data_IF_581627591976
#
_entry.id   IF_581627591976
#
_cell.length_a   1.000
_cell.length_b   1.000
_cell.length_c   1.000
_cell.angle_alpha   90.00
_cell.angle_beta   90.00
_cell.angle_gamma   90.00
#
_symmetry.space_group_name_H-M   'P 1'
#
loop_
_entity.id
_entity.type
_entity.pdbx_description
1 polymer ?
#
# COMPACT_ATOMS: atom_id res chain seq x y z
N UNK A 1 -28.26 81.16 -64.61
CA UNK A 1 -27.48 80.49 -63.06
C UNK A 1 -28.96 79.32 -63.12
N UNK A 2 -27.98 78.31 -62.36
CA UNK A 2 -28.69 77.08 -62.23
C UNK A 2 -29.18 76.29 -63.14
N UNK A 3 -28.39 74.87 -63.63
CA UNK A 3 -28.32 73.45 -63.21
C UNK A 3 -29.72 73.00 -63.08
N UNK A 4 -30.39 71.23 -63.82
CA UNK A 4 -30.28 70.63 -63.31
C UNK A 4 -30.65 69.85 -64.60
N UNK A 5 -29.41 68.55 -64.54
CA UNK A 5 -29.64 67.65 -65.09
C UNK A 5 -30.40 65.94 -64.36
N UNK A 6 -31.00 65.62 -64.88
CA UNK A 6 -32.24 64.65 -63.91
C UNK A 6 -31.88 63.28 -65.15
N UNK A 7 -30.83 62.13 -64.24
CA UNK A 7 -30.50 60.97 -64.97
C UNK A 7 -30.90 60.09 -64.35
N UNK A 8 -32.17 58.92 -64.03
CA UNK A 8 -32.53 57.92 -63.43
C UNK A 8 -33.54 57.09 -64.50
N UNK A 9 -32.46 55.72 -64.84
CA UNK A 9 -32.48 55.04 -64.61
C UNK A 9 -33.24 53.92 -64.25
N UNK A 10 -33.44 52.75 -65.11
CA UNK A 10 -34.66 51.78 -64.98
C UNK A 10 -34.13 50.88 -63.64
N UNK A 11 -35.09 51.01 -62.99
CA UNK A 11 -35.20 49.41 -61.93
C UNK A 11 -35.76 48.15 -62.21
N UNK A 12 -35.23 47.34 -62.95
CA UNK A 12 -35.30 46.37 -63.09
C UNK A 12 -35.42 45.40 -61.13
N UNK A 13 -36.95 45.16 -61.53
CA UNK A 13 -37.16 44.09 -60.18
C UNK A 13 -36.22 43.19 -60.24
N UNK A 14 -35.37 42.33 -59.62
CA UNK A 14 -34.70 41.07 -59.65
C UNK A 14 -35.45 40.41 -58.65
N UNK A 15 -36.30 38.97 -59.04
CA UNK A 15 -36.78 38.19 -58.03
C UNK A 15 -35.79 37.84 -56.90
N UNK A 16 -35.75 38.48 -55.77
CA UNK A 16 -34.93 37.37 -54.72
C UNK A 16 -34.96 35.90 -54.97
N UNK A 17 -34.06 35.23 -55.23
CA UNK A 17 -34.06 33.69 -55.11
C UNK A 17 -33.37 33.87 -53.84
N UNK A 18 -34.30 33.75 -52.92
CA UNK A 18 -34.15 33.33 -51.63
C UNK A 18 -34.64 31.71 -51.73
N UNK A 19 -33.23 31.04 -51.75
CA UNK A 19 -32.98 29.38 -51.36
C UNK A 19 -33.26 29.71 -49.88
N UNK A 20 -34.83 29.09 -49.85
CA UNK A 20 -35.21 29.01 -48.73
C UNK A 20 -34.55 27.38 -48.39
N UNK A 21 -33.91 26.91 -48.08
CA UNK A 21 -34.03 25.51 -47.73
C UNK A 21 -34.60 24.80 -46.22
N UNK A 22 -35.62 24.52 -47.09
CA UNK A 22 -37.45 23.79 -46.68
C UNK A 22 -37.23 22.74 -45.83
N UNK A 23 -35.91 22.05 -45.78
CA UNK A 23 -35.46 21.06 -45.08
C UNK A 23 -34.21 20.49 -44.51
N UNK A 24 -33.21 21.66 -44.45
CA UNK A 24 -31.97 20.74 -44.36
C UNK A 24 -32.08 19.52 -42.71
N UNK A 25 -32.06 18.47 -43.18
CA UNK A 25 -32.33 16.82 -42.34
C UNK A 25 -30.59 17.15 -42.23
N UNK A 26 -30.66 18.20 -40.62
CA UNK A 26 -29.18 18.09 -39.95
C UNK A 26 -29.05 16.51 -39.17
N UNK A 27 -28.68 15.48 -40.41
CA UNK A 27 -28.33 13.95 -39.45
C UNK A 27 -26.55 14.44 -39.19
N UNK A 28 -26.71 14.66 -37.80
CA UNK A 28 -25.44 14.90 -37.21
C UNK A 28 -24.66 16.24 -37.20
N UNK A 29 -23.58 16.67 -36.60
CA UNK A 29 -22.71 17.95 -37.00
C UNK A 29 -21.36 17.62 -37.11
N UNK A 30 -21.28 17.81 -38.31
CA UNK A 30 -19.57 18.35 -38.58
C UNK A 30 -18.76 19.26 -38.42
N UNK A 31 -17.39 19.06 -38.38
CA UNK A 31 -16.50 20.03 -37.82
C UNK A 31 -15.62 19.75 -38.34
N UNK A 32 -15.48 20.40 -39.95
CA UNK A 32 -14.55 20.19 -40.59
C UNK A 32 -14.53 21.46 -41.64
N UNK A 33 -12.99 21.74 -42.56
CA UNK A 33 -12.91 22.32 -43.70
C UNK A 33 -13.05 22.11 -44.75
N UNK A 34 -13.44 21.05 -45.46
CA UNK A 34 -13.60 20.15 -46.50
C UNK A 34 -14.78 20.26 -46.75
N UNK A 35 -15.95 20.48 -45.75
CA UNK A 35 -17.13 20.21 -45.94
C UNK A 35 -17.93 19.04 -45.98
N UNK A 36 -17.47 17.61 -45.80
CA UNK A 36 -17.46 16.62 -45.93
C UNK A 36 -18.45 16.34 -44.61
N UNK A 37 -19.35 15.58 -45.43
CA UNK A 37 -20.58 15.10 -44.40
C UNK A 37 -20.42 14.20 -42.93
N UNK A 38 -21.18 14.39 -41.96
CA UNK A 38 -20.66 13.57 -40.60
C UNK A 38 -20.99 12.24 -40.94
N UNK A 39 -20.17 11.43 -40.22
CA UNK A 39 -20.19 9.82 -40.42
C UNK A 39 -22.15 9.95 -39.69
N UNK A 40 -22.05 8.97 -40.66
CA UNK A 40 -24.07 8.51 -40.54
C UNK A 40 -24.09 7.94 -38.89
N UNK A 41 -22.51 7.55 -38.47
CA UNK A 41 -22.85 6.92 -37.09
C UNK A 41 -22.60 7.81 -35.85
N UNK A 42 -22.80 9.37 -36.55
CA UNK A 42 -22.15 10.18 -35.50
C UNK A 42 -22.99 11.73 -35.72
N UNK A 43 -23.17 11.56 -34.11
CA UNK A 43 -24.02 12.69 -33.95
C UNK A 43 -22.95 14.11 -34.18
N UNK A 44 -21.49 13.89 -33.52
CA UNK A 44 -20.68 15.32 -33.81
C UNK A 44 -19.51 14.32 -34.34
N UNK A 45 -19.05 14.68 -34.98
CA UNK A 45 -17.94 14.11 -36.67
C UNK A 45 -17.07 15.63 -36.54
N UNK A 46 -15.71 15.16 -36.37
CA UNK A 46 -14.55 16.24 -35.82
C UNK A 46 -13.34 16.08 -36.68
N UNK A 47 -12.93 16.74 -38.02
CA UNK A 47 -12.28 15.77 -39.08
C UNK A 47 -11.10 17.46 -39.25
N UNK A 48 -9.96 17.11 -38.73
CA UNK A 48 -9.24 17.67 -38.78
C UNK A 48 -7.69 17.54 -40.03
N UNK A 49 -8.27 15.97 -41.29
CA UNK A 49 -7.60 15.58 -42.35
C UNK A 49 -6.80 16.59 -42.97
N UNK A 50 -7.39 18.00 -43.46
CA UNK A 50 -6.98 19.00 -44.23
C UNK A 50 -6.66 20.23 -43.28
N UNK A 51 -6.02 20.67 -42.19
CA UNK A 51 -5.53 21.45 -41.31
C UNK A 51 -4.37 21.59 -40.98
N UNK A 52 -3.68 22.79 -41.21
CA UNK A 52 -1.72 22.53 -40.89
C UNK A 52 -2.10 24.70 -40.08
N UNK A 53 -1.43 24.35 -39.14
CA UNK A 53 -1.39 23.21 -37.54
C UNK A 53 -2.98 22.49 -37.48
N UNK A 54 -2.87 21.27 -37.45
CA UNK A 54 -4.36 20.35 -37.17
C UNK A 54 -4.32 21.36 -35.55
N UNK A 55 -6.20 20.65 -35.42
CA UNK A 55 -6.65 21.46 -34.31
C UNK A 55 -6.91 20.08 -33.39
N UNK A 56 -7.56 20.07 -32.33
CA UNK A 56 -7.81 18.72 -31.62
C UNK A 56 -9.64 19.39 -30.70
N UNK A 57 -10.11 18.89 -29.97
CA UNK A 57 -10.95 19.09 -29.31
C UNK A 57 -10.81 18.77 -27.76
N UNK A 58 -11.52 19.88 -26.98
CA UNK A 58 -11.18 20.43 -25.54
C UNK A 58 -12.76 19.82 -25.13
N UNK A 59 -12.53 18.65 -24.27
CA UNK A 59 -13.63 18.06 -23.33
C UNK A 59 -13.61 19.09 -22.40
N UNK A 60 -15.41 19.25 -21.74
CA UNK A 60 -15.65 20.17 -20.62
C UNK A 60 -14.52 19.44 -19.39
N UNK A 61 -13.79 20.84 -19.10
CA UNK A 61 -12.62 20.96 -18.20
C UNK A 61 -13.23 21.47 -16.30
N UNK A 62 -13.15 20.70 -15.52
CA UNK A 62 -13.32 20.88 -13.83
C UNK A 62 -12.60 19.98 -12.85
N UNK A 63 -12.41 21.24 -11.85
CA UNK A 63 -12.04 20.29 -10.71
C UNK A 63 -13.20 19.12 -10.16
N UNK A 64 -12.49 18.90 -9.45
CA UNK A 64 -13.04 17.14 -8.46
C UNK A 64 -14.35 17.70 -7.55
N UNK A 65 -13.99 19.16 -7.36
CA UNK A 65 -15.49 19.80 -6.85
C UNK A 65 -16.34 20.20 -7.67
N UNK A 66 -16.44 20.74 -8.51
CA UNK A 66 -17.30 21.29 -9.74
C UNK A 66 -17.60 19.76 -10.39
N UNK A 67 -16.89 18.47 -10.40
CA UNK A 67 -17.70 17.53 -10.81
C UNK A 67 -18.50 17.11 -9.79
N UNK A 68 -18.15 17.11 -8.79
CA UNK A 68 -19.29 16.46 -7.60
C UNK A 68 -20.86 17.05 -7.23
N UNK A 69 -20.20 18.72 -7.86
CA UNK A 69 -21.57 18.82 -7.62
C UNK A 69 -22.67 18.84 -9.15
N UNK A 70 -22.06 18.10 -10.13
CA UNK A 70 -22.87 17.56 -11.17
C UNK A 70 -24.31 16.88 -10.71
N UNK A 71 -25.32 17.34 -10.53
CA UNK A 71 -26.57 16.67 -9.93
C UNK A 71 -26.72 15.16 -10.90
N UNK A 72 -26.69 14.36 -10.89
CA UNK A 72 -27.41 13.60 -11.78
C UNK A 72 -26.98 12.96 -12.93
N UNK A 73 -25.74 12.71 -13.07
CA UNK A 73 -24.51 12.99 -13.84
C UNK A 73 -25.16 11.92 -15.06
N UNK A 74 -25.56 12.22 -16.43
CA UNK A 74 -25.43 11.25 -17.56
C UNK A 74 -24.84 9.94 -17.34
N UNK A 75 -25.20 8.69 -17.81
CA UNK A 75 -24.39 7.43 -17.98
C UNK A 75 -23.64 7.96 -19.13
N UNK A 76 -22.04 7.80 -19.27
CA UNK A 76 -21.22 8.06 -19.92
C UNK A 76 -20.62 9.65 -20.15
N UNK A 77 -21.25 10.35 -19.25
CA UNK A 77 -20.75 11.68 -19.14
C UNK A 77 -19.40 12.02 -19.27
N UNK A 78 -18.49 12.54 -20.29
CA UNK A 78 -17.14 12.66 -20.36
C UNK A 78 -16.68 13.91 -19.36
N UNK A 79 -15.85 14.12 -19.07
CA UNK A 79 -15.06 15.05 -18.79
C UNK A 79 -13.49 14.98 -18.38
N UNK A 80 -12.68 16.31 -18.37
CA UNK A 80 -11.35 16.07 -17.93
C UNK A 80 -11.17 16.62 -16.77
N UNK A 81 -11.22 15.81 -15.80
CA UNK A 81 -10.82 16.03 -14.66
C UNK A 81 -9.27 16.91 -14.10
N UNK A 82 -9.21 18.11 -13.84
CA UNK A 82 -7.98 19.05 -13.72
C UNK A 82 -7.52 18.63 -12.96
N UNK A 83 -7.99 18.38 -11.34
CA UNK A 83 -6.88 17.98 -10.26
C UNK A 83 -6.40 16.73 -10.88
N UNK A 84 -6.93 15.66 -10.94
CA UNK A 84 -6.50 14.00 -11.47
C UNK A 84 -5.89 14.28 -12.60
N UNK A 85 -5.43 15.48 -13.52
CA UNK A 85 -5.06 15.46 -14.64
C UNK A 85 -6.12 13.75 -15.79
N UNK A 86 -6.93 13.50 -15.74
CA UNK A 86 -7.56 12.53 -16.50
C UNK A 86 -8.32 12.62 -17.07
N UNK A 87 -8.94 12.22 -18.13
CA UNK A 87 -10.60 11.82 -18.95
C UNK A 87 -11.17 10.60 -17.59
N UNK A 88 -12.19 11.23 -17.22
CA UNK A 88 -13.34 10.32 -16.88
C UNK A 88 -14.75 10.70 -16.74
N UNK A 89 -15.47 9.37 -16.88
CA UNK A 89 -16.63 8.89 -17.46
C UNK A 89 -17.36 8.59 -15.95
N UNK A 90 -18.77 9.04 -16.12
CA UNK A 90 -20.04 8.47 -15.48
C UNK A 90 -20.28 7.07 -15.67
N UNK A 91 -20.13 6.11 -14.72
CA UNK A 91 -20.56 4.73 -15.01
C UNK A 91 -21.62 4.59 -14.75
N UNK A 92 -22.77 5.55 -14.43
CA UNK A 92 -23.90 5.40 -13.73
C UNK A 92 -24.25 4.95 -12.36
N UNK A 93 -23.08 5.18 -11.65
CA UNK A 93 -22.75 5.17 -9.83
C UNK A 93 -22.08 5.53 -9.61
N UNK A 94 -20.50 5.98 -10.00
CA UNK A 94 -19.42 6.59 -9.79
C UNK A 94 -18.55 7.27 -11.27
N UNK A 95 -17.82 7.83 -10.47
CA UNK A 95 -16.67 8.27 -11.60
C UNK A 95 -15.42 7.63 -11.59
N UNK A 96 -15.24 6.91 -13.40
CA UNK A 96 -14.47 5.94 -13.26
C UNK A 96 -13.25 6.77 -14.46
N UNK A 97 -12.20 6.23 -14.50
CA UNK A 97 -11.26 6.93 -15.14
C UNK A 97 -11.18 5.85 -16.84
N UNK A 98 -11.19 6.95 -18.11
CA UNK A 98 -10.58 6.19 -19.34
C UNK A 98 -9.89 5.50 -20.09
N UNK A 99 -8.39 5.95 -19.17
CA UNK A 99 -7.73 5.24 -19.36
C UNK A 99 -7.30 4.06 -18.14
N UNK A 100 -7.11 2.95 -17.98
CA UNK A 100 -6.89 1.89 -17.07
C UNK A 100 -5.00 1.91 -17.27
N UNK A 101 -4.43 2.78 -18.56
CA UNK A 101 -3.11 2.28 -18.30
C UNK A 101 -2.92 3.82 -17.28
N UNK A 102 -2.39 3.52 -16.23
CA UNK A 102 -1.93 4.02 -14.94
C UNK A 102 -1.03 4.87 -15.28
N UNK A 103 -1.02 5.86 -16.19
CA UNK A 103 -0.34 7.21 -16.14
C UNK A 103 0.14 7.05 -14.88
N UNK A 104 0.59 6.93 -13.90
CA UNK A 104 1.40 7.01 -12.81
C UNK A 104 2.36 8.25 -12.92
N UNK A 105 1.96 9.31 -11.63
CA UNK A 105 2.56 10.31 -11.50
C UNK A 105 3.97 9.95 -12.09
N UNK A 106 4.62 11.34 -12.44
CA UNK A 106 5.25 10.99 -12.88
C UNK A 106 6.84 11.35 -11.28
N UNK A 107 5.78 12.27 -10.29
CA UNK A 107 6.71 12.33 -9.32
C UNK A 107 5.15 12.55 -8.27
N UNK A 108 5.39 12.13 -6.88
CA UNK A 108 4.56 12.46 -6.14
C UNK A 108 5.00 14.15 -5.27
N UNK A 109 4.64 15.25 -5.14
CA UNK A 109 4.99 16.29 -4.61
C UNK A 109 5.41 16.16 -3.07
N UNK A 110 4.51 15.73 -2.61
CA UNK A 110 4.07 15.55 -1.39
C UNK A 110 4.95 14.54 -0.67
N UNK A 111 4.93 14.02 0.97
CA UNK A 111 4.73 12.81 1.78
C UNK A 111 4.84 13.27 2.91
N UNK A 112 4.42 12.04 3.89
CA UNK A 112 4.26 11.87 5.37
C UNK A 112 4.60 10.39 5.59
N UNK A 113 4.79 10.16 6.77
CA UNK A 113 5.39 9.43 7.80
C UNK A 113 4.65 9.49 9.07
N UNK A 114 4.14 7.69 9.36
CA UNK A 114 3.73 7.57 10.49
C UNK A 114 4.68 6.37 11.25
N UNK A 115 5.30 6.99 12.26
CA UNK A 115 6.45 5.99 13.03
C UNK A 115 5.65 5.31 13.93
N UNK A 116 5.62 4.81 14.73
CA UNK A 116 4.82 3.88 15.68
C UNK A 116 4.22 4.79 16.63
N UNK A 117 3.00 4.54 17.62
CA UNK A 117 2.31 5.06 18.35
C UNK A 117 1.66 4.49 19.29
N UNK A 118 1.90 3.17 19.46
CA UNK A 118 1.32 2.23 19.70
C UNK A 118 -0.62 2.04 19.55
N UNK A 119 -1.06 2.71 19.02
CA UNK A 119 -2.22 3.31 18.82
C UNK A 119 -2.72 3.39 16.70
N UNK A 120 -4.22 3.37 16.28
CA UNK A 120 -4.01 3.12 15.35
C UNK A 120 -4.12 5.14 14.80
N UNK A 121 -3.48 5.24 13.72
CA UNK A 121 -3.52 6.90 13.03
C UNK A 121 -4.41 7.13 12.00
N UNK A 122 -4.73 8.32 11.74
CA UNK A 122 -5.66 8.39 10.63
C UNK A 122 -5.07 9.35 9.97
N UNK A 123 -5.24 9.43 8.38
CA UNK A 123 -4.67 10.21 7.38
C UNK A 123 -6.17 10.59 6.43
N UNK A 124 -6.60 11.74 6.48
CA UNK A 124 -7.29 11.82 5.28
C UNK A 124 -6.67 12.67 4.20
N UNK A 125 -7.06 11.73 2.50
CA UNK A 125 -6.31 12.22 1.58
C UNK A 125 -6.71 13.51 1.16
N UNK A 126 -5.58 14.40 0.90
CA UNK A 126 -5.64 15.86 0.43
C UNK A 126 -6.75 16.00 -0.93
N UNK A 127 -7.18 17.20 -0.77
CA UNK A 127 -7.91 18.08 -2.26
C UNK A 127 -6.98 18.03 -3.16
N UNK A 128 -6.99 17.20 -4.56
CA UNK A 128 -6.12 17.14 -5.88
C UNK A 128 -5.33 15.90 -5.92
N UNK A 129 -5.62 14.95 -4.54
CA UNK A 129 -4.83 13.78 -4.32
C UNK A 129 -5.81 12.63 -5.53
N UNK A 130 -5.51 11.86 -6.05
CA UNK A 130 -5.94 10.48 -6.85
C UNK A 130 -5.33 9.23 -6.80
N UNK A 131 -4.35 9.26 -6.76
CA UNK A 131 -3.39 8.29 -6.54
C UNK A 131 -2.43 8.29 -4.83
N UNK A 132 -2.00 7.39 -4.25
CA UNK A 132 -0.66 7.59 -3.31
C UNK A 132 0.23 6.51 -3.57
N UNK A 133 1.58 6.69 -3.52
CA UNK A 133 1.96 5.35 -3.14
C UNK A 133 2.66 5.19 -1.81
N UNK A 134 2.11 4.12 -1.29
CA UNK A 134 2.40 3.28 0.31
C UNK A 134 3.48 2.65 0.56
N UNK A 135 4.20 2.77 1.42
CA UNK A 135 5.67 1.92 1.88
C UNK A 135 5.29 1.37 3.02
N UNK A 136 5.67 0.38 3.07
CA UNK A 136 5.07 -0.13 4.54
C UNK A 136 5.75 -1.53 4.86
N UNK A 137 6.85 -1.21 6.12
CA UNK A 137 7.56 -1.93 6.77
C UNK A 137 6.60 -2.80 8.40
N UNK A 138 6.75 -3.79 8.42
CA UNK A 138 6.53 -4.53 10.24
C UNK A 138 7.38 -4.10 10.97
N UNK A 139 7.22 -4.45 11.50
CA UNK A 139 8.34 -4.57 12.93
C UNK A 139 9.00 -5.61 13.16
N UNK A 140 9.87 -5.77 13.70
CA UNK A 140 10.99 -6.87 13.79
C UNK A 140 11.04 -7.41 15.51
N UNK A 141 11.12 -8.79 15.17
CA UNK A 141 10.51 -9.57 16.83
C UNK A 141 12.29 -9.54 17.05
N UNK A 142 11.86 -9.61 18.79
CA UNK A 142 13.07 -9.47 20.18
C UNK A 142 13.69 -10.34 19.96
N UNK A 143 15.24 -9.76 20.16
CA UNK A 143 15.93 -11.48 20.72
C UNK A 143 15.64 -12.24 21.79
N UNK A 144 16.31 -13.48 21.91
CA UNK A 144 16.11 -13.87 22.87
C UNK A 144 17.12 -14.46 24.17
N UNK A 145 17.46 -14.44 25.22
CA UNK A 145 18.34 -14.56 26.46
C UNK A 145 19.32 -15.59 26.42
N UNK A 146 21.00 -15.84 26.48
CA UNK A 146 21.82 -16.54 26.46
C UNK A 146 22.27 -16.32 27.78
N UNK A 147 22.83 -17.68 27.81
CA UNK A 147 23.50 -17.93 29.44
C UNK A 147 25.48 -18.05 28.83
N UNK A 148 25.58 -17.48 27.66
CA UNK A 148 26.86 -17.64 27.22
C UNK A 148 27.60 -16.59 26.25
N UNK A 149 28.90 -16.29 26.23
CA UNK A 149 29.28 -15.28 25.41
C UNK A 149 29.45 -15.10 24.24
N UNK A 150 28.82 -16.23 23.35
CA UNK A 150 28.30 -16.34 22.18
C UNK A 150 27.93 -15.17 21.71
N UNK A 151 28.43 -13.78 21.23
CA UNK A 151 27.50 -13.17 20.65
C UNK A 151 26.59 -13.22 19.05
N UNK A 152 26.67 -14.21 19.14
CA UNK A 152 26.09 -14.24 17.56
C UNK A 152 24.82 -15.13 17.34
N UNK A 153 23.84 -15.54 18.55
CA UNK A 153 22.70 -16.57 18.55
C UNK A 153 21.87 -15.92 19.70
N UNK A 154 20.67 -16.23 19.35
CA UNK A 154 19.56 -16.29 18.78
C UNK A 154 18.56 -14.75 18.66
N UNK A 155 18.60 -14.26 17.62
CA UNK A 155 18.05 -13.12 17.17
C UNK A 155 16.75 -13.09 16.29
N UNK A 156 15.78 -12.09 17.07
CA UNK A 156 14.62 -11.95 16.17
C UNK A 156 14.81 -11.69 14.89
N UNK A 157 13.85 -11.76 13.98
CA UNK A 157 13.33 -11.45 12.79
C UNK A 157 13.37 -10.52 12.59
N UNK A 158 14.03 -9.60 11.61
CA UNK A 158 13.72 -8.63 10.35
C UNK A 158 12.43 -8.68 9.93
N UNK A 159 11.42 -7.51 9.96
CA UNK A 159 10.17 -7.42 9.15
C UNK A 159 10.57 -7.39 8.06
N UNK A 160 8.63 -7.38 7.14
CA UNK A 160 8.50 -7.40 5.99
C UNK A 160 8.07 -6.52 5.49
N UNK A 161 8.19 -5.82 4.03
CA UNK A 161 8.41 -5.33 3.59
C UNK A 161 7.10 -4.96 2.20
N UNK A 162 5.81 -4.21 1.97
CA UNK A 162 4.99 -4.20 1.15
C UNK A 162 5.24 -2.07 0.63
N UNK A 163 5.21 -2.67 -0.82
CA UNK A 163 4.93 -1.28 -1.80
C UNK A 163 3.61 -1.48 -2.51
N UNK A 164 2.28 -0.80 -2.93
CA UNK A 164 1.53 -0.40 -3.31
C UNK A 164 1.31 1.26 -4.14
N UNK A 165 0.74 1.02 -5.31
CA UNK A 165 -0.11 2.54 -5.80
C UNK A 165 -1.14 2.27 -5.67
N UNK A 166 -1.82 2.96 -5.01
CA UNK A 166 -3.09 3.14 -4.70
C UNK A 166 -3.77 4.06 -5.30
N UNK A 167 -4.95 4.07 -5.79
CA UNK A 167 -6.16 4.99 -6.39
C UNK A 167 -6.88 5.09 -5.45
N UNK A 168 -7.04 6.80 -5.01
CA UNK A 168 -7.74 7.39 -3.97
C UNK A 168 -8.93 8.14 -4.79
N UNK A 169 -9.23 9.04 -4.05
CA UNK A 169 -10.19 10.32 -3.72
C UNK A 169 -10.04 11.55 -2.31
N UNK A 170 -10.27 12.47 -3.02
CA UNK A 170 -9.97 13.48 -2.09
C UNK A 170 -11.12 13.34 -1.30
N UNK A 171 -10.86 13.36 0.22
CA UNK A 171 -11.84 12.74 1.09
C UNK A 171 -11.48 11.85 1.90
N UNK A 172 -11.01 10.68 1.19
CA UNK A 172 -10.61 9.21 1.45
C UNK A 172 -9.70 8.77 2.90
N UNK A 173 -9.99 8.36 3.60
CA UNK A 173 -9.74 8.20 4.87
C UNK A 173 -8.98 6.95 4.98
N UNK A 174 -7.63 6.98 5.58
CA UNK A 174 -6.50 5.96 5.28
C UNK A 174 -6.53 5.93 7.44
N UNK A 175 -6.65 4.26 7.90
CA UNK A 175 -6.49 4.17 8.86
C UNK A 175 -5.14 3.37 9.02
N UNK A 176 -4.08 3.82 9.35
CA UNK A 176 -2.45 3.52 9.46
C UNK A 176 -2.39 2.70 10.60
N UNK A 177 -1.79 1.44 10.72
CA UNK A 177 -1.39 0.50 11.39
C UNK A 177 -0.02 0.84 11.79
N UNK A 178 0.98 1.32 12.48
CA UNK A 178 2.58 1.31 13.07
C UNK A 178 2.93 0.01 13.48
N UNK A 179 3.72 -1.44 12.79
CA UNK A 179 3.69 -2.08 14.03
C UNK A 179 5.01 -1.42 15.02
N UNK A 180 4.22 -2.32 16.68
CA UNK A 180 5.31 -2.12 17.71
C UNK A 180 6.33 -3.48 17.68
N UNK A 181 7.48 -2.74 17.89
CA UNK A 181 8.41 -3.82 17.98
C UNK A 181 7.81 -5.32 19.23
N UNK A 182 8.48 -6.57 18.79
CA UNK A 182 9.15 -7.81 19.77
C UNK A 182 10.05 -6.99 20.69
N UNK A 183 9.09 -7.66 22.45
CA UNK A 183 9.89 -7.43 23.18
C UNK A 183 11.16 -8.36 23.42
N UNK A 184 12.26 -7.93 23.57
CA UNK A 184 13.48 -8.64 24.08
C UNK A 184 13.21 -9.72 25.34
N UNK A 185 13.91 -10.22 25.41
CA UNK A 185 14.25 -11.76 26.65
C UNK A 185 14.23 -11.15 28.16
N UNK A 186 13.93 -9.93 28.27
CA UNK A 186 14.06 -9.55 29.67
C UNK A 186 12.35 -9.33 30.39
N UNK A 187 12.12 -9.73 31.60
CA UNK A 187 10.66 -9.60 31.57
C UNK A 187 9.96 -10.47 30.97
N UNK A 188 8.59 -10.15 31.23
CA UNK A 188 7.58 -11.36 30.09
C UNK A 188 7.80 -10.57 28.67
N UNK A 189 8.41 -11.42 28.02
CA UNK A 189 8.75 -11.38 26.69
C UNK A 189 7.20 -11.19 25.31
N UNK A 190 6.67 -9.54 25.34
CA UNK A 190 5.18 -9.69 25.12
C UNK A 190 5.65 -9.13 23.49
N UNK A 191 4.90 -9.99 23.08
CA UNK A 191 4.54 -9.77 21.21
C UNK A 191 4.54 -7.87 21.03
N UNK A 192 4.64 -7.49 19.79
CA UNK A 192 4.68 -6.06 19.29
C UNK A 192 3.24 -6.07 18.76
N UNK A 193 2.48 -4.78 19.41
CA UNK A 193 1.14 -4.49 18.75
C UNK A 193 1.36 -4.18 17.18
N UNK A 194 0.33 -4.09 16.70
CA UNK A 194 -0.05 -4.03 15.37
C UNK A 194 -1.58 -4.60 14.63
N UNK A 195 -1.98 -5.03 13.34
CA UNK A 195 -2.36 -5.57 12.24
C UNK A 195 -2.00 -6.52 12.48
N UNK A 196 -2.55 -7.49 13.33
CA UNK A 196 -1.86 -8.79 13.92
C UNK A 196 -1.35 -8.05 15.35
N UNK A 197 -0.94 -9.03 16.11
CA UNK A 197 -0.10 -8.64 17.13
C UNK A 197 0.73 -9.82 17.11
N UNK A 198 2.72 -9.42 17.61
CA UNK A 198 3.20 -10.47 17.54
C UNK A 198 2.82 -11.27 18.56
N UNK A 199 3.28 -12.16 18.67
CA UNK A 199 2.90 -13.18 19.69
C UNK A 199 4.19 -13.06 20.62
N UNK A 200 3.77 -13.47 22.08
CA UNK A 200 4.84 -13.92 23.23
C UNK A 200 6.02 -14.58 22.92
N UNK A 201 7.31 -13.99 23.02
CA UNK A 201 8.13 -15.16 23.71
C UNK A 201 7.71 -16.61 25.16
N UNK A 202 7.97 -17.70 24.89
CA UNK A 202 7.87 -18.29 26.18
C UNK A 202 8.99 -18.09 26.85
N UNK A 203 8.75 -18.45 27.91
CA UNK A 203 9.20 -18.19 29.07
C UNK A 203 10.01 -19.78 29.94
N UNK A 204 11.76 -19.25 30.21
CA UNK A 204 11.92 -20.22 30.91
C UNK A 204 13.09 -20.10 31.72
N UNK A 205 14.11 -20.46 32.21
CA UNK A 205 15.62 -19.89 33.10
C UNK A 205 15.65 -19.30 31.60
N UNK A 206 15.76 -19.08 30.25
CA UNK A 206 16.46 -17.88 29.42
C UNK A 206 14.95 -17.86 28.44
N UNK A 207 14.41 -16.94 28.74
CA UNK A 207 13.34 -16.71 27.63
C UNK A 207 13.71 -16.10 26.56
N UNK A 208 12.51 -17.00 25.53
CA UNK A 208 12.29 -16.19 24.36
C UNK A 208 12.18 -14.88 23.74
N UNK A 209 12.59 -14.21 22.77
CA UNK A 209 12.02 -13.18 22.29
C UNK A 209 10.56 -13.15 22.01
N UNK A 210 9.68 -11.99 21.92
CA UNK A 210 8.64 -11.65 21.53
C UNK A 210 8.58 -11.39 19.92
N UNK A 211 7.42 -11.41 18.95
CA UNK A 211 7.16 -11.45 17.57
C UNK A 211 7.22 -9.99 17.71
N UNK A 212 7.58 -9.62 16.03
CA UNK A 212 7.07 -8.11 16.07
C UNK A 212 5.89 -8.18 15.23
N UNK A 213 4.89 -6.98 16.01
CA UNK A 213 3.50 -6.88 15.16
C UNK A 213 3.48 -6.24 13.60
N UNK A 214 2.69 -6.86 12.80
CA UNK A 214 2.46 -6.25 11.73
C UNK A 214 1.59 -4.91 11.05
N UNK A 215 2.29 -4.51 10.16
CA UNK A 215 1.72 -2.81 9.70
C UNK A 215 0.85 -3.28 8.76
N UNK A 216 -0.09 -1.90 8.54
CA UNK A 216 -1.39 -1.97 7.44
C UNK A 216 -1.42 -0.97 7.27
N UNK A 217 -1.83 -0.45 5.86
CA UNK A 217 -2.78 0.50 5.67
C UNK A 217 -4.48 0.09 5.10
N UNK A 218 -5.15 0.77 5.70
CA UNK A 218 -6.89 0.46 5.19
C UNK A 218 -7.13 1.99 4.71
N UNK A 219 -7.97 1.48 3.63
CA UNK A 219 -8.81 2.56 3.13
C UNK A 219 -10.54 2.70 3.03
N UNK A 220 -10.88 3.53 3.96
CA UNK A 220 -12.43 3.53 4.15
C UNK A 220 -12.70 2.06 4.67
N UNK A 221 -11.77 1.32 6.02
CA UNK A 221 -12.00 0.38 6.64
C UNK A 221 -11.81 -1.23 6.12
N UNK A 222 -11.53 -0.75 4.92
CA UNK A 222 -10.80 -1.80 3.91
C UNK A 222 -9.25 -1.98 3.88
N UNK A 223 -8.61 -3.50 4.27
CA UNK A 223 -7.26 -3.61 4.34
C UNK A 223 -6.80 -3.76 2.47
N UNK A 224 -5.62 -3.00 2.21
CA UNK A 224 -5.02 -2.62 1.35
C UNK A 224 -3.88 -2.91 1.16
N UNK A 225 -3.27 -3.19 2.16
CA UNK A 225 -1.12 -3.55 2.32
C UNK A 225 -1.30 -3.82 3.55
N UNK A 226 -0.45 -4.78 3.75
CA UNK A 226 0.39 -5.27 4.98
C UNK A 226 1.35 -5.93 4.90
N UNK A 227 2.09 -5.19 5.88
CA UNK A 227 3.64 -6.07 6.14
C UNK A 227 3.80 -6.61 7.25
N UNK A 228 4.31 -8.23 7.41
CA UNK A 228 4.40 -8.74 8.41
C UNK A 228 5.40 -8.69 8.93
N UNK A 229 5.39 -8.93 10.33
CA UNK A 229 5.97 -8.39 11.35
C UNK A 229 7.40 -10.03 11.44
N UNK A 230 8.43 -9.50 11.73
CA UNK A 230 9.51 -10.77 12.77
C UNK A 230 9.03 -11.62 13.53
N UNK A 231 9.08 -12.83 13.84
CA UNK A 231 9.43 -13.95 14.37
C UNK A 231 10.73 -13.73 15.70
N UNK A 232 10.25 -13.89 17.06
CA UNK A 232 11.20 -14.10 18.28
C UNK A 232 11.83 -15.30 17.96
N UNK A 233 13.20 -14.77 18.37
CA UNK A 233 14.34 -15.27 18.58
C UNK A 233 13.72 -16.67 19.81
N UNK A 234 14.36 -18.25 19.65
CA UNK A 234 14.34 -19.01 20.99
C UNK A 234 15.34 -19.03 21.88
N UNK A 235 14.97 -19.07 23.55
CA UNK A 235 15.79 -19.04 24.22
C UNK A 235 17.04 -20.07 24.12
N UNK A 236 17.78 -20.02 24.79
CA UNK A 236 19.15 -21.42 25.12
C UNK A 236 19.07 -21.64 26.52
N UNK A 237 19.46 -23.11 26.41
CA UNK A 237 19.47 -23.71 27.73
C UNK A 237 21.15 -23.36 28.32
N UNK A 238 20.65 -23.48 29.66
CA UNK A 238 22.17 -23.32 31.02
C UNK A 238 23.30 -23.89 30.49
N UNK A 239 22.92 -25.66 29.95
CA UNK A 239 23.76 -26.59 30.29
C UNK A 239 24.44 -26.97 28.41
N UNK A 240 23.71 -26.07 27.88
CA UNK A 240 23.63 -26.53 26.35
C UNK A 240 24.78 -25.47 25.95
N UNK A 241 25.90 -25.98 24.95
CA UNK A 241 26.67 -25.48 24.06
C UNK A 241 26.20 -24.98 22.85
N UNK A 242 24.46 -24.89 22.74
CA UNK A 242 23.86 -24.61 21.31
C UNK A 242 23.32 -23.74 21.42
N UNK A 243 22.97 -22.51 20.20
CA UNK A 243 22.43 -21.62 20.61
C UNK A 243 20.67 -22.27 20.15
N UNK A 244 19.70 -21.43 20.74
CA UNK A 244 18.26 -21.29 20.15
C UNK A 244 18.22 -21.25 19.25
N UNK A 245 16.68 -21.30 18.65
CA UNK A 245 16.60 -20.91 16.73
C UNK A 245 16.44 -19.29 16.77
N UNK A 246 16.63 -18.99 15.47
CA UNK A 246 16.34 -17.65 15.15
C UNK A 246 15.09 -17.31 15.31
N UNK A 247 14.51 -16.18 14.74
CA UNK A 247 13.26 -15.63 14.61
C UNK A 247 13.34 -15.67 12.82
N UNK A 248 11.91 -16.09 12.46
CA UNK A 248 11.80 -16.04 11.12
C UNK A 248 11.14 -14.37 10.44
N UNK A 249 11.92 -14.17 9.82
CA UNK A 249 11.71 -12.90 9.02
C UNK A 249 10.13 -12.32 8.73
N UNK A 250 9.79 -11.14 9.15
CA UNK A 250 8.16 -11.27 8.21
C UNK A 250 8.10 -11.35 6.80
N UNK A 251 7.25 -11.39 5.84
CA UNK A 251 7.21 -11.15 4.68
C UNK A 251 7.55 -12.96 4.54
N UNK A 252 6.96 -13.97 5.41
CA UNK A 252 6.46 -15.19 5.77
C UNK A 252 7.92 -16.41 5.81
N UNK A 253 8.81 -16.29 6.28
CA UNK A 253 9.95 -16.81 6.56
C UNK A 253 9.94 -17.88 7.83
N UNK A 254 10.28 -18.82 7.91
CA UNK A 254 10.27 -19.39 8.95
C UNK A 254 11.37 -19.33 9.68
N UNK A 255 10.83 -19.55 11.36
CA UNK A 255 11.95 -19.71 12.25
C UNK A 255 12.85 -20.91 12.26
N UNK A 256 14.09 -20.78 12.63
CA UNK A 256 14.94 -21.75 12.22
C UNK A 256 15.06 -22.94 13.79
N UNK A 257 15.19 -24.02 12.82
CA UNK A 257 14.80 -24.94 13.48
C UNK A 257 16.70 -25.43 14.18
N UNK A 258 17.20 -25.77 15.45
CA UNK A 258 18.38 -26.39 16.06
C UNK A 258 18.01 -27.22 16.88
N UNK A 259 17.28 -27.11 17.59
CA UNK A 259 16.67 -27.90 18.72
C UNK A 259 15.16 -28.18 18.71
N UNK A 260 14.26 -27.32 18.53
CA UNK A 260 12.92 -27.38 18.92
C UNK A 260 12.70 -26.71 17.88
N UNK A 261 11.41 -27.02 17.06
CA UNK A 261 10.37 -26.94 15.95
C UNK A 261 10.53 -25.73 15.74
N UNK A 262 11.32 -24.60 14.53
CA UNK A 262 10.92 -23.44 14.81
C UNK A 262 9.35 -23.31 14.11
N UNK A 263 8.83 -21.89 14.68
CA UNK A 263 7.60 -21.68 14.12
C UNK A 263 7.32 -21.04 12.47
N UNK A 264 6.02 -21.68 11.76
CA UNK A 264 5.83 -22.07 10.76
C UNK A 264 5.17 -20.58 10.30
N UNK A 265 5.99 -19.73 9.28
CA UNK A 265 5.09 -18.07 9.19
C UNK A 265 3.86 -18.22 8.14
N UNK A 266 3.41 -17.47 8.76
CA UNK A 266 1.61 -17.51 7.97
C UNK A 266 0.33 -18.48 8.61
N UNK A 267 1.27 -19.19 9.06
CA UNK A 267 -0.14 -20.54 9.35
C UNK A 267 -0.63 -20.14 10.43
N UNK A 268 -0.76 -19.19 11.13
CA UNK A 268 -1.74 -18.71 12.04
C UNK A 268 -3.17 -18.31 11.32
N UNK A 269 -4.39 -18.63 12.11
CA UNK A 269 -5.70 -18.66 11.70
C UNK A 269 -6.10 -17.27 11.76
N UNK A 270 -5.15 -16.56 12.29
CA UNK A 270 -5.62 -14.94 12.66
C UNK A 270 -4.41 -14.67 12.17
N UNK A 271 -4.94 -13.28 12.45
CA UNK A 271 -3.76 -11.73 11.99
C UNK A 271 -2.84 -12.00 13.09
N UNK A 272 -2.76 -12.31 14.53
CA UNK A 272 -1.95 -12.37 15.19
C UNK A 272 -1.03 -13.18 15.16
N UNK A 273 0.44 -13.24 15.53
CA UNK A 273 1.25 -14.61 16.07
C UNK A 273 0.97 -15.07 17.43
N UNK A 274 1.32 -16.72 17.07
CA UNK A 274 0.93 -17.17 18.18
C UNK A 274 2.37 -17.19 19.49
N UNK A 275 1.89 -17.34 20.73
CA UNK A 275 3.10 -17.67 21.75
C UNK A 275 4.27 -18.59 21.41
N UNK A 276 4.74 -18.28 21.57
CA UNK A 276 6.52 -19.08 21.52
C UNK A 276 6.19 -20.20 22.64
N UNK A 277 6.18 -21.44 23.09
CA UNK A 277 6.13 -22.88 23.92
C UNK A 277 7.32 -22.71 25.47
N UNK A 278 6.58 -22.38 26.51
CA UNK A 278 7.24 -22.12 27.66
C UNK A 278 8.10 -23.03 28.25
N UNK A 279 9.08 -23.49 28.36
CA UNK A 279 9.82 -24.65 29.05
C UNK A 279 10.26 -25.21 30.48
N UNK A 280 9.45 -25.68 30.75
CA UNK A 280 8.72 -26.51 32.38
C UNK A 280 10.48 -26.50 33.27
N UNK A 281 10.90 -26.86 32.87
CA UNK A 281 12.45 -27.28 33.75
C UNK A 281 13.20 -26.02 33.80
N UNK A 282 14.13 -26.23 34.64
CA UNK A 282 14.85 -25.22 35.53
C UNK A 282 15.98 -25.49 34.49
N UNK A 283 16.75 -24.37 33.68
CA UNK A 283 17.54 -24.43 33.22
C UNK A 283 17.38 -24.31 31.32
N UNK A 284 16.19 -24.20 31.13
CA UNK A 284 15.85 -24.66 30.01
C UNK A 284 15.17 -23.15 29.23
N UNK A 285 15.36 -22.95 28.06
CA UNK A 285 15.49 -21.96 27.35
C UNK A 285 13.93 -22.05 26.40
N UNK A 286 13.07 -21.03 26.86
CA UNK A 286 11.53 -20.72 26.39
C UNK A 286 11.51 -20.23 24.28
N UNK A 287 10.94 -20.97 23.92
CA UNK A 287 10.69 -20.70 22.31
C UNK A 287 10.39 -19.09 22.17
N UNK A 288 10.75 -19.04 20.83
CA UNK A 288 10.39 -17.81 19.98
C UNK A 288 8.46 -17.22 20.08
N UNK A 289 8.34 -16.44 20.00
CA UNK A 289 6.68 -16.06 19.45
C UNK A 289 6.79 -15.74 18.23
N UNK A 290 5.35 -15.73 17.51
CA UNK A 290 5.27 -15.54 15.80
C UNK A 290 5.31 -14.59 15.78
N UNK A 291 5.54 -13.62 14.34
CA UNK A 291 5.33 -12.38 13.79
C UNK A 291 4.07 -12.00 13.55
N UNK A 292 3.63 -10.87 13.63
CA UNK A 292 2.02 -10.40 13.21
C UNK A 292 1.75 -9.98 11.98
N UNK A 293 0.46 -10.36 11.36
CA UNK A 293 0.82 -10.33 9.66
C UNK A 293 -0.93 -10.05 9.42
N UNK A 294 -1.05 -10.38 7.84
CA UNK A 294 -2.42 -10.90 7.50
C UNK A 294 -2.98 -11.77 8.05
N UNK A 295 -1.58 -13.28 7.61
CA UNK A 295 -1.61 -14.40 8.74
C UNK A 295 -0.33 -13.81 9.54
N UNK A 296 -0.49 -14.35 11.21
CA UNK A 296 0.37 -14.20 11.82
C UNK A 296 1.41 -15.36 11.84
N UNK A 297 2.60 -15.94 12.48
CA UNK A 297 3.53 -16.62 12.05
C UNK A 297 2.84 -17.95 13.91
N UNK A 298 3.49 -18.94 13.32
CA UNK A 298 2.99 -19.79 14.50
C UNK A 298 4.69 -19.49 15.71
N UNK A 299 4.49 -19.57 17.08
CA UNK A 299 5.54 -19.45 17.94
C UNK A 299 6.08 -21.22 17.46
N UNK A 300 7.70 -20.69 17.99
CA UNK A 300 8.41 -22.17 17.87
C UNK A 300 8.22 -22.98 19.16
N UNK A 301 8.58 -24.55 19.07
CA UNK A 301 8.30 -25.09 20.09
C UNK A 301 9.62 -25.86 20.61
N UNK A 302 9.90 -26.60 21.84
CA UNK A 302 10.52 -27.19 22.56
C UNK A 302 11.14 -28.39 21.91
N UNK A 303 12.04 -29.15 22.40
CA UNK A 303 12.63 -30.55 21.98
C UNK A 303 12.11 -31.27 23.09
N UNK A 304 11.56 -32.29 22.92
CA UNK A 304 10.81 -33.41 24.30
C UNK A 304 12.27 -34.09 24.29
N UNK A 305 13.23 -34.15 23.85
CA UNK A 305 14.38 -35.52 24.68
C UNK A 305 15.86 -34.31 24.89
N UNK A 306 15.61 -34.27 25.49
CA UNK A 306 17.08 -33.37 26.39
C UNK A 306 17.55 -32.08 25.62
N UNK A 307 17.23 -31.72 24.80
CA UNK A 307 17.27 -29.78 24.48
C UNK A 307 16.72 -28.74 24.98
N UNK A 308 18.01 -28.18 26.08
CA UNK A 308 17.53 -27.02 26.90
C UNK A 308 17.29 -25.58 25.87
N UNK A 309 17.29 -25.90 24.59
CA UNK A 309 17.36 -24.72 24.05
C UNK A 309 16.32 -25.14 22.71
N UNK A 310 15.63 -23.99 22.68
CA UNK A 310 14.16 -23.98 21.58
C UNK A 310 14.20 -23.35 20.47
N UNK A 311 13.15 -23.39 19.79
CA UNK A 311 13.19 -22.88 17.91
C UNK A 311 12.13 -21.57 18.31
N UNK A 312 12.90 -20.61 17.06
CA UNK A 312 12.47 -19.39 16.92
C UNK A 312 11.12 -19.45 16.73
N UNK A 313 10.46 -18.33 16.48
CA UNK A 313 8.90 -17.74 16.06
C UNK A 313 8.70 -17.99 14.53
N UNK A 314 7.97 -18.47 13.61
CA UNK A 314 7.75 -17.97 12.62
C UNK A 314 7.43 -16.31 11.86
N UNK A 315 7.96 -16.07 11.35
CA UNK A 315 7.68 -14.41 10.52
C UNK A 315 5.45 -14.58 10.35
N UNK A 316 5.35 -12.96 10.45
CA UNK A 316 3.83 -12.82 9.35
C UNK A 316 3.92 -12.74 8.32
N UNK A 317 2.75 -13.17 7.36
CA UNK A 317 2.42 -12.63 6.07
C UNK A 317 2.31 -11.22 5.50
N UNK A 318 2.92 -10.49 4.63
CA UNK A 318 2.92 -9.57 3.54
C UNK A 318 1.29 -9.54 2.79
N UNK A 319 0.50 -8.85 2.63
CA UNK A 319 -0.67 -8.89 2.16
C UNK A 319 -0.72 -7.81 1.03
N UNK A 320 -1.75 -7.81 0.01
CA UNK A 320 -2.24 -6.70 -0.63
C UNK A 320 -3.36 -6.91 -1.55
N UNK A 321 -4.65 -5.93 -1.17
CA UNK A 321 -5.88 -6.20 -2.30
C UNK A 321 -6.02 -5.85 -3.41
N UNK A 322 -4.68 -4.95 -3.78
CA UNK A 322 -4.87 -4.20 -5.62
C UNK A 322 -4.36 -4.74 -5.91
N UNK A 323 -4.78 -5.89 -6.83
CA UNK A 323 -5.32 -6.69 -8.25
C UNK A 323 -4.07 -5.77 -9.24
N UNK A 324 -4.55 -4.29 -9.39
CA UNK A 324 -4.19 -3.55 -10.85
C UNK A 324 -2.74 -2.51 -10.53
N UNK A 325 -2.16 -2.64 -8.96
CA UNK A 325 -1.03 -1.89 -9.31
C UNK A 325 -0.14 -2.66 -8.94
N UNK A 326 0.79 -2.00 -9.26
CA UNK A 326 2.34 -2.74 -9.13
C UNK A 326 2.59 -2.79 -8.09
N UNK A 327 2.39 -3.49 -7.27
CA UNK A 327 2.94 -4.15 -5.66
C UNK A 327 4.01 -4.92 -5.82
N UNK A 328 4.74 -4.27 -4.50
CA UNK A 328 6.33 -4.83 -4.39
C UNK A 328 6.32 -5.84 -2.87
N UNK A 329 6.63 -6.46 -2.82
CA UNK A 329 6.84 -7.71 -1.43
C UNK A 329 8.15 -7.91 -1.54
N UNK A 330 9.13 -7.96 -0.05
CA UNK A 330 10.12 -8.46 0.09
C UNK A 330 10.37 -8.55 1.34
N UNK A 331 10.39 -10.36 2.10
CA UNK A 331 10.68 -10.46 3.22
C UNK A 331 12.10 -10.33 3.84
N UNK A 332 12.15 -9.96 4.84
CA UNK A 332 13.45 -9.51 5.42
C UNK A 332 14.55 -11.06 5.56
N UNK A 333 15.42 -10.70 6.05
CA UNK A 333 16.78 -11.45 5.79
C UNK A 333 17.27 -11.84 7.41
N UNK A 334 17.23 -12.57 8.12
CA UNK A 334 17.92 -12.45 9.64
C UNK A 334 17.09 -11.96 10.52
N UNK A 335 17.94 -10.82 10.81
CA UNK A 335 17.77 -9.18 11.51
C UNK A 335 17.25 -8.07 10.55
N UNK A 336 17.58 -8.23 9.12
CA UNK A 336 17.68 -7.05 8.15
C UNK A 336 16.57 -7.00 7.74
N UNK A 337 15.60 -5.82 7.69
CA UNK A 337 14.53 -5.38 7.13
C UNK A 337 13.95 -6.19 5.87
N UNK A 338 12.94 -6.41 5.46
CA UNK A 338 12.68 -6.51 3.57
C UNK A 338 12.82 -5.22 2.97
N UNK A 339 13.87 -5.24 1.92
CA UNK A 339 14.07 -3.42 1.42
C UNK A 339 14.50 -2.52 2.14
N UNK A 340 15.61 -3.14 2.97
CA UNK A 340 16.53 -2.18 3.94
C UNK A 340 17.28 -1.48 3.32
N UNK A 341 17.79 -1.44 2.52
CA UNK A 341 18.96 -0.49 1.51
C UNK A 341 17.74 0.86 0.87
N UNK A 342 16.28 0.76 0.98
CA UNK A 342 15.16 1.84 0.51
C UNK A 342 16.00 3.40 1.76
N UNK A 343 16.01 4.31 1.10
CA UNK A 343 16.47 5.60 2.03
C UNK A 343 15.23 5.80 2.68
N UNK A 344 14.10 5.94 2.77
CA UNK A 344 13.21 6.41 3.49
C UNK A 344 12.63 5.26 4.39
N UNK A 345 13.26 4.32 4.93
CA UNK A 345 13.49 3.82 6.18
C UNK A 345 14.53 3.88 7.17
N UNK A 346 13.55 4.90 8.26
CA UNK A 346 14.10 5.12 9.39
C UNK A 346 15.38 4.25 9.84
N UNK A 347 16.41 4.70 10.57
CA UNK A 347 17.66 3.92 11.54
C UNK A 347 16.47 3.26 12.36
N UNK A 348 17.22 2.10 12.68
CA UNK A 348 16.67 0.76 13.12
C UNK A 348 15.26 0.30 12.94
N UNK A 349 14.60 1.25 12.51
CA UNK A 349 12.96 0.56 12.00
C UNK A 349 13.28 -0.88 11.57
N UNK A 350 11.77 -1.38 11.93
CA UNK A 350 11.74 -2.88 11.16
C UNK A 350 13.16 -3.95 11.58
N UNK A 351 13.51 -3.26 12.62
CA UNK A 351 15.38 -4.52 12.17
C UNK A 351 14.33 -5.44 13.54
N UNK A 352 15.19 -6.86 13.37
CA UNK A 352 14.98 -7.61 14.28
C UNK A 352 16.35 -7.41 15.50
N UNK A 353 15.99 -7.67 16.78
CA UNK A 353 16.79 -7.88 17.85
C UNK A 353 17.78 -8.76 18.17
N UNK A 354 18.79 -8.18 19.02
CA UNK A 354 20.03 -8.93 18.62
C UNK A 354 19.93 -9.64 19.83
N UNK A 355 20.49 -10.82 19.29
CA UNK A 355 20.96 -12.10 20.94
C UNK A 355 21.84 -11.38 22.42
N UNK A 356 20.97 -11.92 23.06
CA UNK A 356 21.34 -11.82 24.44
C UNK A 356 20.97 -10.44 24.80
N UNK A 357 20.85 -9.49 24.51
CA UNK A 357 20.05 -8.59 24.68
C UNK A 357 19.13 -8.24 25.58
N UNK A 358 18.37 -7.39 26.05
CA UNK A 358 17.43 -6.88 26.52
C UNK A 358 16.76 -6.46 25.27
N UNK A 359 17.42 -5.81 24.30
CA UNK A 359 16.78 -5.11 23.16
C UNK A 359 16.03 -5.71 22.43
N UNK A 360 14.78 -5.21 22.50
CA UNK A 360 13.39 -5.81 21.45
C UNK A 360 14.29 -5.41 20.17
N UNK A 361 12.98 -5.93 18.82
CA UNK A 361 13.24 -5.49 17.38
C UNK A 361 13.25 -3.93 17.15
N UNK A 362 13.02 -3.68 15.91
CA UNK A 362 12.98 -2.02 15.66
C UNK A 362 11.23 -2.01 15.49
N UNK A 363 10.59 -0.70 15.66
CA UNK A 363 9.25 -0.53 15.45
C UNK A 363 9.45 -0.97 13.94
N UNK A 364 7.51 -0.54 13.64
CA UNK A 364 7.06 -0.69 12.04
C UNK A 364 7.52 0.75 11.20
N UNK A 365 7.45 0.60 10.34
CA UNK A 365 7.45 2.37 9.66
C UNK A 365 6.77 2.26 8.75
N UNK A 366 5.87 3.66 8.12
CA UNK A 366 4.75 3.81 7.01
C UNK A 366 5.35 4.73 6.48
N UNK A 367 5.42 5.48 4.95
CA UNK A 367 5.53 6.33 4.51
C UNK A 367 4.48 6.46 3.29
N UNK A 368 4.07 7.45 2.87
CA UNK A 368 2.87 7.52 1.73
C UNK A 368 3.08 8.79 0.75
N UNK A 369 3.37 8.82 -0.10
CA UNK A 369 3.64 9.79 -1.09
C UNK A 369 1.85 9.84 -1.84
N UNK A 370 2.19 11.55 -2.27
CA UNK A 370 0.50 11.90 -1.96
C UNK A 370 0.55 13.33 -3.60
#
# INVERSE_FOLDING_TARGET
MKKTIILITAILLTPSFQKRCASCSAQGMGVNISGAMADSSALLDADATGMNPKKGMLIPRMNTTERNAIVSPALSLLIYNTDCNVFQSWDGSRWSSLLSYVQLPGAFPNNITFNYTGSIQSWTVPANTCWVKIKVWGAGGGGACVTFSNPTHPAGGGAGYAEALVKVFPGDVLSIYTGGNGSGCVGTPAGGWGYGSGGSGGTGTNNGGGGGGGSAVLLNGNVILVAGGGGGGGGTGTNSSIAGGYGGSGGGTNGETLFGAGGVAGASTNTNGTAGQNHPIAGGGGAGGGGGGLNGGTGGSLNSSFGSSAGGGGGGKNFSNYLNASYKFKSGIGVIPGNSTDPDLCAGCAVGGTAGSSTGGGNGFIKIYY
#
